data_IF_968109573837
#
_entry.id   IF_968109573837
#
_cell.length_a   1.000
_cell.length_b   1.000
_cell.length_c   1.000
_cell.angle_alpha   90.00
_cell.angle_beta   90.00
_cell.angle_gamma   90.00
#
_symmetry.space_group_name_H-M   'P 1'
#
loop_
_entity.id
_entity.type
_entity.pdbx_description
1 polymer ?
#
# COMPACT_ATOMS: atom_id res chain seq x y z
N UNK A 1 -54.29 -13.97 9.79
CA UNK A 1 -54.98 -14.71 10.69
C UNK A 1 -53.75 -15.12 11.90
N UNK A 2 -54.07 -14.45 12.93
CA UNK A 2 -54.38 -14.16 13.83
C UNK A 2 -53.69 -13.69 15.22
N UNK A 3 -54.08 -12.10 15.18
CA UNK A 3 -53.72 -11.28 16.74
C UNK A 3 -53.42 -12.06 17.86
N UNK A 4 -52.79 -10.97 18.81
CA UNK A 4 -52.52 -9.77 19.36
C UNK A 4 -52.62 -9.35 21.02
N UNK A 5 -51.40 -8.87 21.27
CA UNK A 5 -51.80 -8.22 23.03
C UNK A 5 -51.48 -9.28 24.31
N UNK A 6 -50.92 -8.62 25.12
CA UNK A 6 -50.93 -7.69 25.83
C UNK A 6 -50.00 -7.92 27.23
N UNK A 7 -48.78 -6.87 27.75
CA UNK A 7 -49.28 -6.13 28.02
C UNK A 7 -49.07 -5.67 30.23
N UNK A 8 -48.48 -5.26 30.99
CA UNK A 8 -48.29 -4.88 32.39
C UNK A 8 -47.85 -6.23 33.24
N UNK A 9 -47.24 -5.59 34.68
CA UNK A 9 -47.11 -4.48 35.01
C UNK A 9 -46.47 -5.20 36.34
N UNK A 10 -45.15 -3.91 37.17
CA UNK A 10 -44.58 -4.05 38.56
C UNK A 10 -45.61 -4.09 39.76
N UNK A 11 -44.96 -4.54 40.53
CA UNK A 11 -44.19 -3.46 41.82
C UNK A 11 -43.55 -3.83 42.87
N UNK A 12 -42.51 -3.26 43.37
CA UNK A 12 -42.37 -2.65 44.87
C UNK A 12 -41.61 -3.35 45.88
N UNK A 13 -40.57 -2.27 46.10
CA UNK A 13 -40.08 -1.89 47.85
C UNK A 13 -39.53 -2.69 48.58
N UNK A 14 -38.11 -2.13 49.44
CA UNK A 14 -37.77 -2.36 50.65
C UNK A 14 -36.72 -2.15 51.32
N UNK A 15 -36.10 -0.34 51.53
CA UNK A 15 -35.04 -0.01 52.54
C UNK A 15 -35.09 -0.74 53.78
N UNK A 16 -34.04 -0.73 54.57
CA UNK A 16 -34.14 0.42 55.62
C UNK A 16 -33.08 1.09 56.11
N UNK A 17 -32.46 1.91 56.52
CA UNK A 17 -31.85 3.32 57.15
C UNK A 17 -30.66 2.84 58.04
N UNK A 18 -30.29 4.20 58.39
CA UNK A 18 -28.80 4.38 59.51
C UNK A 18 -27.78 3.73 59.28
N UNK A 19 -26.62 4.00 59.80
CA UNK A 19 -26.21 6.18 60.85
C UNK A 19 -24.97 6.13 60.41
N UNK A 20 -24.58 7.32 60.23
CA UNK A 20 -23.75 8.27 60.37
C UNK A 20 -22.12 7.83 61.06
N UNK A 21 -21.17 8.33 61.02
CA UNK A 21 -20.14 9.03 61.22
C UNK A 21 -18.90 9.83 60.76
N UNK A 22 -18.75 10.88 60.44
CA UNK A 22 -17.70 12.25 60.39
C UNK A 22 -16.58 11.80 61.55
N UNK A 23 -15.77 11.81 61.85
CA UNK A 23 -14.88 12.37 62.79
C UNK A 23 -13.80 13.57 62.33
N UNK A 24 -13.84 14.85 62.86
CA UNK A 24 -13.23 15.88 62.47
C UNK A 24 -12.78 16.29 64.09
N UNK A 25 -11.35 16.84 63.80
CA UNK A 25 -10.79 17.80 65.00
C UNK A 25 -9.80 17.01 65.86
N UNK A 26 -9.07 17.71 66.40
CA UNK A 26 -9.10 18.85 67.82
C UNK A 26 -8.36 20.17 67.27
N UNK A 27 -8.94 21.05 67.53
CA UNK A 27 -8.18 22.77 67.55
C UNK A 27 -8.26 23.09 69.07
N UNK A 28 -7.30 23.26 69.57
CA UNK A 28 -7.32 23.98 70.75
C UNK A 28 -7.87 25.04 71.64
N UNK A 29 -8.17 25.11 72.58
CA UNK A 29 -8.87 26.25 73.23
C UNK A 29 -8.25 27.29 73.30
N UNK A 30 -9.00 28.19 73.18
CA UNK A 30 -8.75 29.22 74.53
C UNK A 30 -10.02 30.23 74.37
N UNK A 31 -9.97 30.88 75.85
CA UNK A 31 -11.80 31.10 76.61
C UNK A 31 -12.14 32.19 76.46
N UNK A 32 -13.55 32.36 76.27
CA UNK A 32 -14.40 33.40 75.96
C UNK A 32 -14.69 34.06 77.08
N UNK A 33 -14.31 35.79 76.69
CA UNK A 33 -15.27 36.74 77.45
C UNK A 33 -16.08 37.47 76.53
N UNK A 34 -17.39 37.86 76.84
CA UNK A 34 -17.80 38.77 76.49
C UNK A 34 -17.96 40.11 76.91
N UNK A 35 -17.98 41.10 75.98
CA UNK A 35 -19.45 41.85 75.94
C UNK A 35 -20.64 42.66 75.00
N UNK A 36 -21.53 41.84 75.50
CA UNK A 36 -22.75 43.12 74.75
C UNK A 36 -22.67 44.17 73.55
N UNK A 37 -24.34 44.14 72.98
CA UNK A 37 -24.62 45.13 72.11
C UNK A 37 -24.52 46.49 71.91
N UNK A 38 -23.78 47.13 71.01
CA UNK A 38 -24.07 48.53 70.88
C UNK A 38 -25.14 49.10 69.80
N UNK A 39 -25.51 49.11 69.52
CA UNK A 39 -27.00 50.19 69.04
C UNK A 39 -26.93 50.34 67.50
N UNK A 40 -27.73 50.30 66.91
CA UNK A 40 -28.10 50.71 65.54
C UNK A 40 -28.87 52.05 65.72
N UNK A 41 -27.75 53.27 64.86
CA UNK A 41 -28.40 53.95 64.71
C UNK A 41 -28.20 54.51 63.33
N UNK A 42 -28.41 55.60 62.80
CA UNK A 42 -29.17 55.42 61.50
C UNK A 42 -28.81 56.24 60.11
N UNK A 43 -29.29 55.95 59.15
CA UNK A 43 -29.37 56.42 57.24
C UNK A 43 -28.84 58.03 57.57
N UNK A 44 -27.54 58.14 57.29
CA UNK A 44 -27.21 59.34 57.41
C UNK A 44 -27.14 59.52 55.62
N UNK A 45 -27.77 61.20 55.37
CA UNK A 45 -27.64 61.34 54.03
C UNK A 45 -26.60 61.50 52.77
N UNK A 46 -26.32 60.95 51.91
CA UNK A 46 -25.29 60.78 50.88
C UNK A 46 -25.01 62.10 50.83
N UNK A 47 -23.99 62.80 51.42
CA UNK A 47 -23.07 64.15 51.27
C UNK A 47 -22.65 64.44 49.41
N UNK A 48 -23.54 65.10 48.82
CA UNK A 48 -22.94 65.67 47.26
C UNK A 48 -21.48 66.12 47.63
N UNK A 49 -20.35 65.63 46.96
CA UNK A 49 -19.62 66.32 47.05
C UNK A 49 -19.28 67.29 45.94
N UNK A 50 -18.81 68.62 46.53
CA UNK A 50 -18.48 69.87 45.28
C UNK A 50 -17.68 69.51 44.66
N UNK A 51 -17.69 69.93 43.17
CA UNK A 51 -17.09 69.76 41.72
C UNK A 51 -15.38 69.45 42.04
N UNK A 52 -14.83 70.62 43.18
CA UNK A 52 -13.73 70.79 43.16
C UNK A 52 -13.10 69.86 44.49
N UNK A 53 -13.76 69.32 45.50
CA UNK A 53 -13.39 67.87 45.98
C UNK A 53 -13.61 66.64 45.33
N UNK A 54 -14.26 66.66 44.33
CA UNK A 54 -14.26 65.71 43.53
C UNK A 54 -13.11 65.48 42.69
N UNK A 55 -12.62 66.70 42.32
CA UNK A 55 -11.46 66.72 41.84
C UNK A 55 -10.10 66.47 42.17
N UNK A 56 -10.31 66.85 43.97
CA UNK A 56 -8.96 66.11 44.77
C UNK A 56 -8.61 64.90 45.20
N UNK A 57 -9.92 64.35 44.80
CA UNK A 57 -10.28 62.63 45.16
C UNK A 57 -9.99 62.18 43.85
N UNK A 58 -10.29 62.27 42.68
CA UNK A 58 -9.96 62.03 41.56
C UNK A 58 -8.52 62.21 41.09
N UNK A 59 -7.64 63.39 41.62
CA UNK A 59 -6.04 63.04 41.44
C UNK A 59 -5.62 62.58 42.61
N UNK A 60 -5.87 62.66 44.05
CA UNK A 60 -5.68 61.59 44.61
C UNK A 60 -5.46 59.72 44.56
N UNK A 61 -6.72 59.78 43.36
CA UNK A 61 -6.89 58.50 42.74
C UNK A 61 -6.07 58.17 42.05
N UNK A 62 -5.76 58.80 41.30
CA UNK A 62 -5.07 58.74 39.91
C UNK A 62 -3.33 59.02 40.41
N UNK A 63 -3.14 59.50 41.36
CA UNK A 63 -1.60 59.36 41.99
C UNK A 63 -1.87 58.22 42.63
N UNK A 64 -2.68 57.54 43.56
CA UNK A 64 -2.70 56.31 43.75
C UNK A 64 -2.64 55.18 43.00
N UNK A 65 -3.24 55.43 41.81
CA UNK A 65 -3.71 54.15 40.76
C UNK A 65 -1.86 54.29 40.05
N UNK A 66 -1.62 55.88 40.11
CA UNK A 66 -0.21 55.49 39.67
C UNK A 66 0.84 54.79 39.87
N UNK A 67 0.68 55.09 41.49
CA UNK A 67 1.71 54.74 42.26
C UNK A 67 1.96 53.41 42.64
N UNK A 68 0.51 52.55 42.15
CA UNK A 68 0.79 51.68 41.65
C UNK A 68 0.85 50.48 41.11
N UNK A 69 0.70 51.21 39.87
CA UNK A 69 1.05 50.63 38.47
C UNK A 69 2.78 50.65 37.95
N UNK A 70 2.99 51.37 38.60
CA UNK A 70 4.71 51.69 38.42
C UNK A 70 5.76 50.95 39.63
N UNK A 71 4.91 50.54 40.72
CA UNK A 71 5.35 49.31 41.49
C UNK A 71 5.09 48.17 41.41
N UNK A 72 4.40 47.95 40.33
CA UNK A 72 3.95 46.35 40.08
C UNK A 72 4.83 46.30 39.12
N UNK A 73 5.57 46.84 38.06
CA UNK A 73 5.98 46.28 36.58
C UNK A 73 7.62 46.27 37.21
N UNK A 74 8.05 46.38 38.47
CA UNK A 74 9.40 46.21 38.51
C UNK A 74 9.90 44.82 39.34
N UNK A 75 8.67 44.47 39.49
CA UNK A 75 8.75 43.06 40.43
C UNK A 75 8.99 41.70 39.58
N UNK A 76 8.34 41.93 38.11
CA UNK A 76 7.93 40.17 37.49
C UNK A 76 9.40 40.26 36.85
N UNK A 77 10.78 40.95 36.17
CA UNK A 77 11.90 40.55 35.65
C UNK A 77 12.76 39.81 36.14
N UNK A 78 12.67 39.52 37.62
CA UNK A 78 13.82 38.95 38.24
C UNK A 78 13.85 36.77 37.91
N UNK A 79 12.32 36.63 37.83
CA UNK A 79 12.65 35.35 37.79
C UNK A 79 12.72 35.14 35.91
N UNK A 80 12.56 35.92 35.08
CA UNK A 80 12.75 35.56 33.91
C UNK A 80 14.53 35.06 33.27
N UNK A 81 15.32 35.51 34.06
CA UNK A 81 16.35 35.08 34.26
C UNK A 81 16.61 33.40 34.91
N UNK A 82 15.91 33.29 35.70
CA UNK A 82 15.70 31.90 36.46
C UNK A 82 15.20 31.07 35.28
N UNK A 83 13.60 31.32 34.65
CA UNK A 83 13.21 30.98 33.52
C UNK A 83 14.53 30.49 32.00
N UNK A 84 14.82 31.72 32.06
CA UNK A 84 16.37 31.28 30.97
C UNK A 84 17.21 30.63 31.53
N UNK A 85 17.12 30.15 32.48
CA UNK A 85 18.41 29.60 32.87
C UNK A 85 17.91 28.10 32.55
N UNK A 86 16.53 27.90 32.96
CA UNK A 86 16.11 26.20 33.19
C UNK A 86 16.05 26.16 31.83
N UNK A 87 15.66 26.76 31.09
CA UNK A 87 15.71 26.65 29.61
C UNK A 87 17.02 26.12 28.50
N UNK A 88 17.87 26.60 28.97
CA UNK A 88 19.28 26.55 28.44
C UNK A 88 19.40 25.06 29.64
N UNK A 89 19.60 25.22 30.45
CA UNK A 89 19.91 24.30 31.20
C UNK A 89 18.79 22.76 30.49
N UNK A 90 17.45 23.00 30.31
CA UNK A 90 17.11 21.80 29.37
C UNK A 90 17.55 21.66 28.01
N UNK A 91 18.14 22.72 27.67
CA UNK A 91 18.47 22.52 25.65
C UNK A 91 20.18 21.88 26.26
N UNK A 92 20.49 22.37 26.93
CA UNK A 92 21.94 21.15 27.50
C UNK A 92 21.50 19.74 27.48
N UNK A 93 20.81 19.52 27.90
CA UNK A 93 20.44 17.90 28.55
C UNK A 93 19.72 17.72 27.27
N UNK A 94 18.98 18.42 26.65
CA UNK A 94 18.68 17.86 25.63
C UNK A 94 19.66 17.36 24.53
N UNK A 95 20.81 18.26 23.96
CA UNK A 95 21.75 18.40 23.31
C UNK A 95 22.64 16.97 23.75
N UNK A 96 22.41 16.48 25.21
CA UNK A 96 23.51 15.88 25.17
C UNK A 96 22.88 14.29 25.11
N UNK A 97 21.53 14.22 25.58
CA UNK A 97 20.30 12.76 25.25
C UNK A 97 20.62 12.85 23.66
N UNK A 98 20.49 13.53 22.69
CA UNK A 98 20.69 13.67 21.35
C UNK A 98 22.02 13.33 20.74
N UNK A 99 23.29 13.58 21.64
CA UNK A 99 24.15 13.13 21.45
C UNK A 99 24.63 11.03 21.86
N UNK A 100 24.06 11.03 23.19
CA UNK A 100 24.18 10.21 23.47
C UNK A 100 23.10 8.94 22.99
N UNK A 101 21.84 9.43 22.25
CA UNK A 101 20.95 8.95 21.56
C UNK A 101 21.58 8.11 20.19
N UNK A 102 22.43 9.23 19.69
CA UNK A 102 23.03 8.92 18.41
C UNK A 102 24.13 7.83 18.31
N UNK A 103 25.21 7.97 19.43
CA UNK A 103 26.45 7.21 19.93
C UNK A 103 26.21 5.95 20.61
N UNK A 104 25.70 5.88 21.24
CA UNK A 104 25.13 4.64 21.83
C UNK A 104 24.12 3.70 22.38
N UNK A 105 23.14 4.43 22.00
CA UNK A 105 21.75 3.58 22.44
C UNK A 105 21.11 3.13 20.89
N UNK A 106 21.38 3.80 19.86
CA UNK A 106 20.84 3.62 18.69
C UNK A 106 21.74 2.90 17.45
N UNK A 107 23.04 2.03 18.16
CA UNK A 107 24.13 1.75 17.47
C UNK A 107 23.64 0.15 16.57
N UNK A 108 23.88 -0.27 15.23
CA UNK A 108 23.31 -1.48 14.65
C UNK A 108 24.91 -2.75 15.01
N UNK A 109 23.57 -3.60 16.23
CA UNK A 109 24.88 -4.66 16.89
C UNK A 109 24.69 -5.51 15.99
N UNK A 110 23.67 -6.14 15.47
CA UNK A 110 23.23 -7.09 14.77
C UNK A 110 22.09 -7.22 13.01
N UNK A 111 22.70 -7.30 11.97
CA UNK A 111 21.82 -7.64 11.18
C UNK A 111 21.17 -9.13 11.09
N UNK A 112 19.98 -8.95 10.88
CA UNK A 112 19.11 -10.45 10.87
C UNK A 112 18.78 -10.46 9.67
N UNK A 113 19.27 -12.01 8.69
CA UNK A 113 18.54 -11.76 7.16
C UNK A 113 17.63 -13.00 7.29
N UNK A 114 16.40 -12.98 7.04
CA UNK A 114 15.21 -14.01 6.68
C UNK A 114 15.06 -13.84 5.18
N UNK A 115 14.17 -15.28 5.32
CA UNK A 115 13.73 -15.56 3.84
C UNK A 115 14.34 -15.76 2.40
N UNK A 116 15.74 -15.80 2.94
CA UNK A 116 16.88 -16.22 2.22
C UNK A 116 16.65 -17.66 2.14
N UNK A 117 16.85 -18.44 0.48
CA UNK A 117 17.16 -19.58 0.22
C UNK A 117 17.97 -19.82 -0.36
N UNK A 118 18.62 -18.86 -1.46
CA UNK A 118 19.33 -18.63 -2.62
C UNK A 118 20.70 -18.01 -2.28
N UNK A 119 20.56 -17.10 -2.18
CA UNK A 119 21.58 -15.63 -1.37
C UNK A 119 21.97 -16.36 -0.02
N UNK A 120 23.29 -15.42 0.38
CA UNK A 120 24.01 -16.13 1.49
C UNK A 120 23.34 -14.72 2.18
N UNK A 121 23.44 -14.58 3.48
CA UNK A 121 23.37 -13.70 4.51
C UNK A 121 24.33 -12.40 3.89
N UNK A 122 25.71 -13.03 4.08
CA UNK A 122 26.94 -12.16 3.59
C UNK A 122 26.93 -11.03 2.16
N UNK A 123 26.35 -11.85 1.36
CA UNK A 123 26.29 -11.28 0.13
C UNK A 123 24.95 -10.41 -0.04
N UNK A 124 24.03 -10.44 1.17
CA UNK A 124 22.49 -9.51 0.92
C UNK A 124 23.09 -8.03 1.81
N UNK A 125 23.91 -8.29 3.00
CA UNK A 125 24.21 -7.66 3.96
C UNK A 125 25.36 -6.88 2.72
N UNK A 126 26.01 -7.31 2.67
CA UNK A 126 27.49 -6.72 1.57
C UNK A 126 26.34 -5.66 0.55
N UNK A 127 25.55 -6.27 -0.19
CA UNK A 127 25.38 -5.07 -1.11
C UNK A 127 23.86 -4.15 -0.69
N UNK A 128 23.67 -4.58 0.92
CA UNK A 128 22.79 -3.45 1.25
C UNK A 128 23.59 -1.91 1.37
N UNK A 129 24.93 -2.14 1.57
CA UNK A 129 25.94 -0.90 2.36
C UNK A 129 25.17 -0.50 3.83
N UNK A 130 24.50 -1.91 4.36
CA UNK A 130 24.43 -1.76 6.12
C UNK A 130 25.68 -2.13 6.55
N UNK A 131 26.39 -1.25 7.40
CA UNK A 131 26.88 -1.51 8.33
C UNK A 131 27.10 -1.95 9.65
N UNK A 132 27.58 -2.91 10.27
CA UNK A 132 27.19 -2.73 12.03
C UNK A 132 28.58 -1.36 12.30
N UNK A 133 27.64 -0.93 13.59
CA UNK A 133 28.40 0.31 13.84
C UNK A 133 27.61 1.74 13.26
N UNK A 134 27.26 1.59 12.23
CA UNK A 134 25.99 2.70 11.76
C UNK A 134 25.45 2.59 13.27
N UNK A 135 24.54 4.19 13.21
CA UNK A 135 23.07 4.58 13.80
C UNK A 135 22.05 4.51 12.87
N UNK A 136 21.56 4.21 13.49
CA UNK A 136 19.45 3.07 13.14
C UNK A 136 19.06 4.39 12.69
N UNK A 137 19.43 5.66 13.45
CA UNK A 137 18.22 6.67 13.37
C UNK A 137 18.40 7.51 12.20
N UNK A 138 19.73 7.10 11.78
CA UNK A 138 20.18 7.87 10.61
C UNK A 138 20.50 7.17 9.16
N UNK A 139 20.12 5.93 9.49
CA UNK A 139 20.26 4.67 8.34
C UNK A 139 18.92 4.98 7.51
N UNK A 140 19.75 4.48 5.99
CA UNK A 140 18.36 4.87 5.15
C UNK A 140 17.77 3.31 4.82
N UNK A 141 16.71 2.65 4.60
CA UNK A 141 16.15 1.35 5.05
C UNK A 141 16.23 0.77 3.11
N UNK A 142 15.52 2.10 2.74
CA UNK A 142 14.58 2.54 1.91
C UNK A 142 16.03 2.37 0.43
N UNK A 143 17.21 2.89 0.59
CA UNK A 143 17.97 2.64 -0.28
C UNK A 143 19.03 1.73 0.09
N UNK A 144 18.91 0.87 1.35
CA UNK A 144 19.13 -0.66 1.07
C UNK A 144 18.19 -1.51 0.67
N UNK A 145 17.09 -1.04 0.47
CA UNK A 145 16.30 -2.16 -0.45
C UNK A 145 16.60 -2.13 -1.76
N UNK A 146 16.49 -0.74 -2.08
CA UNK A 146 16.78 -0.48 -3.58
C UNK A 146 17.88 -1.40 -3.91
N UNK A 147 19.09 -1.33 -3.12
CA UNK A 147 20.23 -2.03 -3.74
C UNK A 147 20.28 -3.47 -3.44
N UNK A 148 19.78 -4.08 -2.70
CA UNK A 148 20.14 -5.59 -2.69
C UNK A 148 18.79 -5.91 -3.78
N UNK A 149 17.46 -5.03 -3.81
CA UNK A 149 16.98 -5.62 -5.53
C UNK A 149 17.56 -5.39 -6.07
N UNK A 150 17.96 -4.34 -6.95
CA UNK A 150 18.83 -3.60 -8.05
C UNK A 150 20.40 -4.62 -8.20
N UNK A 151 20.98 -5.50 -7.10
CA UNK A 151 22.18 -5.97 -7.39
C UNK A 151 21.72 -7.58 -7.35
N UNK A 152 20.34 -8.61 -6.61
CA UNK A 152 19.98 -9.76 -6.94
C UNK A 152 18.38 -10.10 -7.50
N UNK A 153 18.69 -10.70 -8.82
CA UNK A 153 17.49 -10.88 -9.89
C UNK A 153 16.36 -12.08 -9.54
N UNK A 154 16.62 -12.73 -8.30
CA UNK A 154 16.07 -13.75 -8.03
C UNK A 154 15.40 -12.77 -6.71
N UNK A 155 15.25 -12.10 -6.24
CA UNK A 155 14.54 -11.78 -5.37
C UNK A 155 13.37 -10.69 -5.91
N UNK A 156 11.84 -10.75 -5.49
CA UNK A 156 10.79 -9.89 -5.77
C UNK A 156 11.08 -8.87 -4.83
N UNK A 157 11.22 -9.28 -3.71
CA UNK A 157 10.55 -8.49 -2.69
C UNK A 157 11.61 -8.09 -1.45
N UNK A 158 11.90 -6.72 -1.16
CA UNK A 158 12.83 -7.18 0.15
C UNK A 158 12.00 -5.97 1.03
N UNK A 159 12.19 -6.11 2.75
CA UNK A 159 12.11 -5.13 3.72
C UNK A 159 12.77 -4.98 4.56
N UNK A 160 13.48 -4.06 5.18
CA UNK A 160 14.56 -3.76 5.92
C UNK A 160 14.01 -2.59 7.38
N UNK A 161 13.58 -3.76 8.29
CA UNK A 161 13.04 -3.34 9.43
C UNK A 161 14.11 -2.70 10.54
N UNK A 162 14.03 -1.94 11.09
CA UNK A 162 14.50 -1.27 12.35
C UNK A 162 13.65 -1.81 13.42
N UNK A 163 14.74 -2.86 14.22
CA UNK A 163 14.51 -3.58 15.43
C UNK A 163 15.15 -2.66 16.65
N UNK A 164 14.71 -1.44 17.00
CA UNK A 164 15.22 -0.87 17.79
C UNK A 164 14.88 -1.45 19.19
N UNK A 165 16.57 -1.41 20.50
CA UNK A 165 17.35 -0.27 19.62
C UNK A 165 18.54 -0.20 18.95
N UNK A 166 18.65 -1.44 18.91
CA UNK A 166 20.21 -1.65 18.21
C UNK A 166 20.38 -3.29 17.14
N UNK A 167 18.75 -3.38 16.32
CA UNK A 167 19.00 -4.48 15.56
C UNK A 167 18.32 -3.36 14.46
N UNK A 168 18.40 -4.29 13.53
CA UNK A 168 17.99 -4.60 12.30
C UNK A 168 17.50 -6.10 11.35
N UNK A 169 16.35 -6.02 10.86
CA UNK A 169 15.89 -7.38 10.03
C UNK A 169 15.57 -6.94 8.54
N UNK A 170 16.37 -7.87 7.81
CA UNK A 170 15.89 -7.63 6.22
C UNK A 170 14.94 -9.22 6.19
N UNK A 171 13.87 -8.72 5.80
CA UNK A 171 13.24 -10.00 5.08
C UNK A 171 13.06 -10.12 3.33
N UNK A 172 13.66 -11.21 2.92
CA UNK A 172 13.32 -11.39 1.54
C UNK A 172 12.62 -12.03 1.45
N UNK A 173 11.76 -11.75 -0.06
CA UNK A 173 10.59 -12.92 -0.60
C UNK A 173 11.83 -13.10 -2.35
N UNK A 174 12.33 -14.56 -2.42
CA UNK A 174 12.39 -14.90 -3.45
C UNK A 174 11.37 -15.10 -4.18
N UNK A 175 12.04 -14.67 -5.41
CA UNK A 175 11.41 -14.80 -6.72
C UNK A 175 11.27 -16.44 -7.72
N UNK A 176 9.91 -16.24 -7.91
CA UNK A 176 9.60 -17.79 -8.38
C UNK A 176 9.21 -17.58 -9.88
N UNK A 177 9.72 -18.41 -10.70
CA UNK A 177 10.02 -18.43 -12.24
C UNK A 177 8.53 -18.77 -12.16
N UNK A 178 7.62 -17.82 -13.23
CA UNK A 178 5.85 -18.16 -12.86
C UNK A 178 5.33 -18.06 -14.11
N UNK A 179 6.13 -17.08 -15.50
CA UNK A 179 5.77 -17.68 -16.66
C UNK A 179 7.38 -16.85 -17.01
N UNK A 180 7.86 -17.28 -18.86
CA UNK A 180 8.36 -16.29 -19.93
C UNK A 180 7.96 -16.13 -21.31
N UNK A 181 8.75 -14.61 -21.20
CA UNK A 181 8.26 -14.03 -22.63
C UNK A 181 9.28 -14.43 -23.46
N UNK A 182 9.22 -14.69 -24.64
CA UNK A 182 9.80 -14.87 -25.71
C UNK A 182 9.74 -13.68 -26.73
N UNK A 183 11.01 -13.48 -26.50
CA UNK A 183 11.12 -11.86 -27.79
C UNK A 183 12.34 -12.16 -28.62
N UNK A 184 12.71 -12.03 -30.29
CA UNK A 184 13.61 -11.79 -30.70
C UNK A 184 14.57 -13.39 -30.60
N UNK A 185 14.03 -14.41 -30.52
CA UNK A 185 14.72 -15.48 -30.14
C UNK A 185 15.13 -15.50 -29.48
N UNK A 186 15.24 -14.64 -27.85
CA UNK A 186 15.65 -15.03 -26.75
C UNK A 186 14.68 -14.89 -25.61
N UNK A 187 14.40 -15.68 -24.74
CA UNK A 187 13.54 -15.80 -23.95
C UNK A 187 14.03 -15.68 -22.20
N UNK A 188 13.02 -14.89 -21.55
CA UNK A 188 13.31 -14.50 -20.15
C UNK A 188 12.25 -14.59 -19.33
N UNK A 189 12.55 -15.73 -18.14
CA UNK A 189 11.61 -16.12 -17.05
C UNK A 189 11.24 -14.70 -16.39
N UNK A 190 10.10 -14.85 -15.89
CA UNK A 190 9.49 -13.88 -15.18
C UNK A 190 8.61 -14.18 -13.89
N UNK A 191 9.04 -13.68 -13.19
CA UNK A 191 8.25 -13.71 -11.35
C UNK A 191 6.78 -13.50 -11.37
N UNK A 192 6.05 -13.92 -10.50
CA UNK A 192 4.85 -13.20 -10.25
C UNK A 192 4.54 -11.59 -9.98
N UNK A 193 5.54 -11.22 -9.28
CA UNK A 193 5.78 -9.70 -9.50
C UNK A 193 5.84 -8.91 -10.90
N UNK A 194 6.26 -9.87 -11.43
CA UNK A 194 6.74 -9.15 -13.06
C UNK A 194 7.90 -8.74 -13.37
N UNK A 195 8.99 -9.01 -12.52
CA UNK A 195 10.48 -8.82 -12.63
C UNK A 195 10.60 -10.31 -13.33
N UNK A 196 11.76 -9.58 -13.93
CA UNK A 196 12.92 -10.50 -14.76
C UNK A 196 13.78 -11.41 -14.38
N UNK A 197 13.72 -12.51 -13.77
CA UNK A 197 14.50 -13.51 -13.17
C UNK A 197 16.01 -13.80 -13.77
N UNK A 198 15.25 -14.78 -15.13
CA UNK A 198 16.88 -14.87 -15.93
C UNK A 198 16.18 -15.05 -17.08
N UNK A 199 17.57 -14.86 -17.95
CA UNK A 199 16.98 -15.23 -19.38
C UNK A 199 17.93 -17.31 -20.01
N UNK A 200 17.05 -16.81 -20.96
CA UNK A 200 16.91 -18.48 -21.23
C UNK A 200 15.85 -19.23 -20.80
N UNK A 201 15.59 -20.52 -21.80
CA UNK A 201 14.11 -21.23 -21.48
C UNK A 201 14.29 -21.96 -20.17
N UNK A 202 13.11 -21.78 -19.46
CA UNK A 202 13.18 -22.66 -18.60
C UNK A 202 11.36 -23.31 -19.08
N UNK A 203 11.82 -24.91 -18.89
CA UNK A 203 10.90 -25.89 -19.17
C UNK A 203 9.66 -25.88 -18.00
N UNK A 204 8.51 -25.95 -18.47
CA UNK A 204 7.41 -26.65 -17.80
C UNK A 204 6.71 -25.38 -17.11
N UNK A 205 7.06 -23.82 -17.54
CA UNK A 205 6.18 -23.16 -17.09
C UNK A 205 5.35 -21.93 -18.74
N UNK A 206 4.30 -21.34 -18.57
CA UNK A 206 3.82 -21.16 -20.13
C UNK A 206 5.01 -19.93 -20.65
N UNK A 207 4.31 -20.07 -21.92
CA UNK A 207 5.18 -19.07 -22.66
C UNK A 207 4.65 -18.03 -23.06
N UNK A 208 4.50 -16.40 -22.93
CA UNK A 208 4.37 -15.66 -23.55
C UNK A 208 5.22 -15.12 -25.31
N UNK A 209 3.64 -14.96 -26.27
CA UNK A 209 4.74 -14.16 -27.42
C UNK A 209 3.98 -13.12 -27.30
N UNK A 210 4.44 -12.18 -28.47
CA UNK A 210 3.79 -10.76 -29.03
C UNK A 210 3.44 -9.85 -27.95
N UNK A 211 4.84 -9.99 -26.40
CA UNK A 211 4.92 -8.81 -25.30
C UNK A 211 5.66 -7.73 -25.74
N UNK A 212 6.35 -7.74 -26.52
CA UNK A 212 7.43 -6.34 -26.97
C UNK A 212 7.70 -5.89 -26.12
N UNK A 213 9.20 -6.76 -25.13
CA UNK A 213 9.60 -5.97 -23.60
C UNK A 213 10.53 -4.89 -24.26
N UNK A 214 10.10 -3.66 -23.26
CA UNK A 214 11.24 -2.59 -23.61
C UNK A 214 12.56 -3.20 -23.00
N UNK A 215 12.77 -3.58 -22.07
CA UNK A 215 14.34 -3.97 -21.47
C UNK A 215 13.88 -5.38 -21.61
N UNK A 216 15.11 -6.66 -21.46
CA UNK A 216 14.99 -7.79 -20.86
C UNK A 216 16.14 -8.16 -20.03
N UNK A 217 16.64 -6.88 -19.18
CA UNK A 217 17.64 -6.85 -18.56
C UNK A 217 17.38 -8.18 -16.93
N UNK A 218 18.15 -8.53 -16.42
CA UNK A 218 17.28 -9.28 -15.51
C UNK A 218 17.76 -8.91 -14.14
N UNK A 219 16.57 -8.76 -13.32
CA UNK A 219 16.67 -8.09 -12.10
C UNK A 219 15.59 -6.58 -12.45
N UNK A 220 15.07 -6.48 -13.55
CA UNK A 220 14.12 -5.30 -13.69
C UNK A 220 12.94 -5.48 -13.62
N UNK A 221 12.13 -4.68 -13.40
CA UNK A 221 10.47 -4.86 -13.94
C UNK A 221 10.02 -5.18 -15.24
N UNK A 222 9.57 -6.09 -15.78
CA UNK A 222 8.94 -6.30 -17.31
C UNK A 222 8.50 -5.58 -17.59
N UNK A 223 8.28 -4.53 -18.59
CA UNK A 223 7.53 -3.42 -19.23
C UNK A 223 7.07 -3.89 -21.09
N UNK A 224 6.06 -3.24 -21.47
CA UNK A 224 6.11 -3.65 -22.95
C UNK A 224 6.14 -2.35 -23.69
N UNK A 225 6.84 -2.13 -24.54
CA UNK A 225 7.18 -0.94 -25.79
C UNK A 225 5.07 -0.75 -25.58
N UNK A 226 4.16 -1.46 -25.73
CA UNK A 226 2.92 -1.10 -26.30
C UNK A 226 2.05 -0.98 -24.99
N UNK A 227 1.53 -0.05 -25.15
CA UNK A 227 0.73 0.47 -23.82
C UNK A 227 -0.53 -0.41 -23.27
N UNK A 228 -0.77 -0.89 -22.20
CA UNK A 228 -1.54 -1.70 -21.82
C UNK A 228 -1.68 -3.54 -21.73
N UNK A 229 -0.06 -3.45 -22.37
CA UNK A 229 -0.06 -5.55 -22.66
C UNK A 229 0.99 -5.85 -21.07
N UNK A 230 1.52 -4.96 -20.16
CA UNK A 230 2.50 -4.85 -19.17
C UNK A 230 1.96 -5.96 -18.34
N UNK A 231 0.28 -5.77 -18.18
CA UNK A 231 -0.72 -6.54 -17.31
C UNK A 231 -1.12 -7.76 -17.55
N UNK A 232 -1.44 -7.57 -19.00
CA UNK A 232 -1.67 -8.88 -19.65
C UNK A 232 -1.72 -10.42 -19.08
N UNK A 233 -0.98 -11.13 -19.06
CA UNK A 233 0.00 -11.86 -18.65
C UNK A 233 -0.75 -12.79 -17.63
N UNK A 234 -0.35 -11.08 -16.60
CA UNK A 234 -0.89 -11.54 -14.79
C UNK A 234 -2.07 -11.91 -14.64
N UNK A 235 -2.70 -11.26 -15.37
CA UNK A 235 -4.29 -11.25 -15.07
C UNK A 235 -4.72 -12.54 -16.37
N UNK A 236 -4.36 -13.01 -17.38
CA UNK A 236 -4.46 -13.95 -17.86
C UNK A 236 -4.20 -15.33 -16.64
N UNK A 237 -2.95 -15.32 -16.57
CA UNK A 237 -2.45 -16.38 -15.38
C UNK A 237 -3.61 -16.73 -14.22
N UNK A 238 -3.33 -15.31 -13.46
CA UNK A 238 -4.25 -15.50 -11.87
C UNK A 238 -5.69 -15.80 -12.59
N UNK A 239 -6.77 -15.43 -13.59
CA UNK A 239 -7.85 -15.91 -13.77
C UNK A 239 -7.86 -17.19 -14.08
N UNK A 240 -7.02 -17.85 -14.74
CA UNK A 240 -7.02 -18.92 -15.08
C UNK A 240 -6.41 -20.35 -13.72
N UNK A 241 -5.76 -19.69 -12.78
CA UNK A 241 -5.82 -19.82 -11.59
C UNK A 241 -7.04 -20.24 -10.67
N UNK A 242 -7.31 -18.83 -10.57
CA UNK A 242 -8.67 -18.54 -9.87
C UNK A 242 -9.58 -19.76 -10.22
N UNK A 243 -9.68 -19.93 -11.98
CA UNK A 243 -10.77 -20.85 -12.33
C UNK A 243 -11.05 -22.46 -12.72
N UNK A 244 -9.45 -22.51 -12.15
CA UNK A 244 -8.99 -24.12 -12.60
C UNK A 244 -8.98 -24.30 -14.06
N UNK A 245 -8.50 -23.15 -14.51
CA UNK A 245 -7.93 -24.18 -15.88
C UNK A 245 -6.92 -25.13 -15.98
N UNK A 246 -6.75 -25.64 -17.23
CA UNK A 246 -5.71 -26.86 -17.20
C UNK A 246 -4.34 -26.14 -17.52
N UNK A 247 -3.00 -26.59 -17.16
CA UNK A 247 -1.82 -25.82 -17.38
C UNK A 247 -1.71 -25.11 -18.91
N UNK A 248 -2.06 -23.97 -18.72
CA UNK A 248 -1.49 -22.87 -19.59
C UNK A 248 0.23 -23.30 -20.08
N UNK A 249 0.12 -23.34 -21.67
CA UNK A 249 1.58 -24.06 -21.85
C UNK A 249 2.04 -22.95 -23.18
N UNK A 250 1.51 -21.58 -24.14
CA UNK A 250 1.09 -20.65 -24.60
C UNK A 250 0.17 -19.42 -24.59
N UNK A 251 0.48 -18.20 -24.45
CA UNK A 251 -0.34 -17.22 -24.66
C UNK A 251 0.15 -16.07 -25.67
N UNK A 252 -0.73 -16.62 -26.99
CA UNK A 252 -0.08 -15.05 -28.05
C UNK A 252 -0.96 -14.38 -27.77
N UNK A 253 -0.35 -12.94 -27.34
CA UNK A 253 -0.62 -11.42 -27.41
C UNK A 253 0.07 -10.64 -28.63
N UNK A 254 0.45 -11.12 -29.88
CA UNK A 254 0.52 -10.43 -30.71
C UNK A 254 -0.26 -8.88 -30.53
N UNK A 255 -1.78 -9.44 -30.98
CA UNK A 255 -2.68 -8.46 -31.14
C UNK A 255 -3.29 -8.64 -29.45
N UNK A 256 -3.31 -7.67 -28.80
CA UNK A 256 -4.09 -7.13 -27.65
C UNK A 256 -5.39 -7.51 -27.53
N UNK A 257 -5.95 -7.73 -28.14
CA UNK A 257 -7.38 -7.77 -28.75
C UNK A 257 -7.95 -8.82 -29.45
N UNK A 258 -7.18 -9.46 -29.41
CA UNK A 258 -7.24 -11.06 -30.15
C UNK A 258 -6.19 -12.24 -29.45
N UNK A 259 -6.35 -12.28 -28.28
CA UNK A 259 -5.70 -13.12 -27.90
C UNK A 259 -5.70 -15.03 -27.87
N UNK A 260 -4.93 -15.68 -27.87
CA UNK A 260 -5.22 -17.16 -28.03
C UNK A 260 -4.24 -17.89 -27.01
N UNK A 261 -4.88 -18.62 -26.60
CA UNK A 261 -4.30 -19.72 -24.78
C UNK A 261 -3.95 -20.79 -25.53
N UNK A 262 -3.18 -21.40 -25.17
CA UNK A 262 -2.79 -23.37 -25.33
C UNK A 262 -3.27 -23.86 -24.06
N UNK A 263 -3.52 -24.44 -23.63
CA UNK A 263 -3.81 -25.49 -22.58
C UNK A 263 -3.10 -26.62 -22.35
N UNK A 264 -2.78 -27.17 -23.22
CA UNK A 264 -2.46 -28.51 -23.53
C UNK A 264 -2.98 -29.41 -24.07
N UNK A 265 -3.03 -30.84 -24.38
CA UNK A 265 -4.03 -31.71 -24.86
C UNK A 265 -4.30 -31.04 -25.81
N UNK A 266 -4.09 -30.28 -26.90
CA UNK A 266 -4.74 -29.52 -28.34
C UNK A 266 -5.63 -28.93 -28.22
N UNK A 267 -6.01 -28.53 -27.06
CA UNK A 267 -6.93 -27.36 -26.56
C UNK A 267 -6.60 -26.17 -26.71
N UNK A 268 -7.27 -25.15 -28.04
CA UNK A 268 -6.98 -23.47 -27.88
C UNK A 268 -8.11 -22.45 -27.11
N UNK A 269 -7.63 -21.85 -26.67
CA UNK A 269 -8.72 -20.88 -26.23
C UNK A 269 -8.32 -19.71 -27.26
N UNK A 270 -9.69 -19.33 -28.11
CA UNK A 270 -9.42 -17.97 -28.40
C UNK A 270 -10.62 -16.87 -27.69
N UNK A 271 -9.77 -15.66 -26.58
CA UNK A 271 -10.46 -15.23 -25.62
C UNK A 271 -10.52 -13.76 -25.83
N UNK A 272 -10.42 -13.36 -27.62
CA UNK A 272 -10.07 -11.84 -27.68
C UNK A 272 -9.36 -11.11 -26.67
N UNK A 273 -10.02 -9.55 -26.51
CA UNK A 273 -9.15 -9.07 -25.11
C UNK A 273 -9.73 -9.64 -23.85
N UNK A 274 -9.02 -8.82 -22.75
CA UNK A 274 -9.00 -9.60 -21.11
C UNK A 274 -10.12 -8.96 -20.54
N UNK A 275 -11.04 -8.42 -21.03
CA UNK A 275 -12.36 -7.60 -20.95
C UNK A 275 -13.21 -9.30 -20.19
N UNK A 276 -13.93 -9.15 -18.67
CA UNK A 276 -14.50 -10.20 -18.60
C UNK A 276 -13.89 -11.26 -18.66
N UNK A 277 -12.19 -11.66 -18.39
CA UNK A 277 -11.86 -12.85 -18.59
C UNK A 277 -12.08 -14.14 -17.75
N UNK A 278 -12.50 -13.11 -16.49
CA UNK A 278 -13.03 -13.95 -15.23
C UNK A 278 -14.37 -15.21 -15.61
N UNK A 279 -15.26 -14.41 -16.08
CA UNK A 279 -16.27 -15.35 -16.97
C UNK A 279 -15.93 -15.99 -18.25
N UNK A 280 -15.59 -15.63 -19.11
CA UNK A 280 -14.90 -16.37 -20.18
C UNK A 280 -13.94 -17.87 -19.57
N UNK A 281 -13.04 -17.55 -18.92
CA UNK A 281 -12.85 -18.58 -18.39
C UNK A 281 -13.52 -20.16 -17.60
N UNK A 282 -14.47 -19.20 -16.83
CA UNK A 282 -15.60 -20.07 -16.24
C UNK A 282 -15.79 -21.26 -17.19
N UNK A 283 -16.60 -20.49 -18.39
CA UNK A 283 -17.61 -21.30 -19.44
C UNK A 283 -16.35 -22.12 -20.30
N UNK A 284 -15.43 -21.84 -20.38
CA UNK A 284 -13.93 -22.21 -20.78
C UNK A 284 -13.74 -23.62 -20.11
N UNK A 285 -13.30 -23.35 -18.37
CA UNK A 285 -13.73 -24.55 -17.56
C UNK A 285 -14.72 -25.35 -18.06
N UNK A 286 -15.85 -24.89 -18.08
CA UNK A 286 -16.94 -26.14 -18.24
C UNK A 286 -16.73 -27.14 -19.02
N UNK A 287 -16.52 -26.35 -20.19
CA UNK A 287 -16.51 -26.92 -21.71
C UNK A 287 -15.65 -27.77 -21.79
N UNK A 288 -14.22 -27.88 -21.61
CA UNK A 288 -13.18 -28.51 -21.28
C UNK A 288 -13.42 -29.53 -20.53
N UNK A 289 -13.87 -29.93 -19.80
CA UNK A 289 -14.97 -31.18 -19.07
C UNK A 289 -15.36 -31.64 -20.01
N UNK A 290 -16.13 -31.25 -20.70
CA UNK A 290 -17.06 -31.77 -21.30
C UNK A 290 -16.56 -32.61 -22.93
N UNK A 291 -15.62 -31.81 -23.55
CA UNK A 291 -14.80 -31.59 -24.87
C UNK A 291 -13.81 -33.03 -24.69
N UNK A 292 -13.37 -33.70 -25.85
CA UNK A 292 -12.28 -34.52 -25.74
C UNK A 292 -11.31 -33.37 -26.67
N UNK A 293 -9.89 -33.76 -26.35
CA UNK A 293 -8.66 -32.76 -26.80
C UNK A 293 -8.85 -32.54 -28.64
N UNK A 294 -7.98 -31.53 -29.01
CA UNK A 294 -8.14 -30.84 -30.27
C UNK A 294 -9.34 -29.85 -30.91
N UNK A 295 -9.50 -28.74 -29.93
CA UNK A 295 -10.93 -28.42 -29.85
C UNK A 295 -9.98 -26.97 -29.86
N UNK A 296 -10.66 -25.48 -30.90
CA UNK A 296 -10.75 -24.22 -30.66
C UNK A 296 -11.99 -23.82 -29.76
N UNK A 297 -11.99 -23.51 -28.62
CA UNK A 297 -13.04 -23.01 -27.73
C UNK A 297 -12.90 -21.11 -28.09
N UNK A 298 -13.57 -20.81 -28.89
CA UNK A 298 -13.85 -19.52 -29.22
C UNK A 298 -14.34 -18.50 -28.12
N UNK A 299 -14.34 -17.66 -27.62
CA UNK A 299 -14.58 -17.03 -26.52
C UNK A 299 -14.85 -14.95 -26.51
N UNK A 300 -14.95 -15.47 -27.53
CA UNK A 300 -14.56 -13.35 -28.06
C UNK A 300 -16.21 -12.41 -28.43
N UNK A 301 -17.05 -13.79 -28.37
CA UNK A 301 -18.76 -13.50 -28.30
C UNK A 301 -19.49 -14.18 -27.42
N UNK A 302 -20.20 -12.65 -26.37
CA UNK A 302 -21.04 -12.81 -25.14
C UNK A 302 -22.28 -14.25 -25.56
N UNK A 303 -22.56 -13.86 -26.45
CA UNK A 303 -23.82 -14.34 -26.78
C UNK A 303 -23.66 -16.48 -27.24
N UNK A 304 -22.36 -16.89 -27.31
CA UNK A 304 -22.14 -18.06 -27.96
C UNK A 304 -21.13 -18.21 -27.78
N UNK A 305 -20.19 -19.63 -26.90
CA UNK A 305 -19.07 -20.16 -26.67
C UNK A 305 -18.92 -21.00 -28.51
N UNK A 306 -17.89 -20.99 -29.06
CA UNK A 306 -17.80 -21.98 -30.29
C UNK A 306 -16.58 -22.91 -30.34
N UNK A 307 -17.39 -23.84 -30.24
CA UNK A 307 -16.34 -25.23 -30.31
C UNK A 307 -15.81 -25.46 -31.69
N UNK A 308 -14.92 -25.49 -32.17
CA UNK A 308 -14.15 -26.39 -33.41
C UNK A 308 -13.28 -26.91 -33.25
N UNK A 309 -13.30 -27.94 -34.26
CA UNK A 309 -12.44 -29.36 -34.25
C UNK A 309 -10.70 -28.49 -35.29
N UNK A 310 -10.02 -28.97 -34.85
CA UNK A 310 -8.73 -27.78 -35.34
C UNK A 310 -8.27 -29.09 -36.78
N UNK A 311 -9.24 -30.06 -37.14
CA UNK A 311 -8.97 -31.14 -38.01
C UNK A 311 -9.55 -30.22 -39.39
N UNK A 312 -10.94 -29.63 -39.15
CA UNK A 312 -11.39 -28.99 -40.03
C UNK A 312 -10.65 -27.92 -41.17
N UNK A 313 -9.58 -27.51 -40.40
CA UNK A 313 -9.27 -26.31 -41.07
C UNK A 313 -8.14 -26.88 -41.91
N UNK A 314 -7.57 -27.96 -42.15
CA UNK A 314 -6.13 -28.45 -42.48
C UNK A 314 -7.10 -29.26 -43.77
N UNK A 315 -8.29 -29.20 -44.01
CA UNK A 315 -8.69 -29.51 -45.04
C UNK A 315 -9.01 -28.40 -46.52
N UNK A 316 -8.66 -27.00 -46.23
CA UNK A 316 -9.03 -25.83 -46.96
C UNK A 316 -7.75 -25.52 -47.73
N UNK A 317 -6.96 -26.47 -48.32
CA UNK A 317 -6.15 -26.23 -49.05
C UNK A 317 -6.48 -26.41 -50.64
N UNK A 318 -6.42 -25.93 -51.93
CA UNK A 318 -7.19 -26.12 -52.92
C UNK A 318 -5.69 -26.46 -53.61
N UNK A 319 -5.80 -28.28 -53.63
CA UNK A 319 -5.05 -28.65 -54.68
C UNK A 319 -5.42 -27.82 -56.14
N UNK A 320 -4.14 -27.25 -56.60
CA UNK A 320 -4.49 -26.68 -58.24
C UNK A 320 -4.11 -27.49 -58.77
N UNK A 321 -5.07 -28.95 -59.27
CA UNK A 321 -5.35 -29.94 -60.26
C UNK A 321 -4.42 -29.10 -61.55
N UNK A 322 -3.96 -29.29 -61.74
CA UNK A 322 -3.03 -29.60 -63.70
C UNK A 322 -3.81 -30.87 -63.81
N UNK A 323 -4.94 -30.74 -64.68
CA UNK A 323 -5.05 -31.83 -65.85
C UNK A 323 -6.53 -31.06 -66.84
N UNK A 324 -6.28 -30.68 -67.96
CA UNK A 324 -6.70 -31.31 -68.54
C UNK A 324 -7.26 -30.12 -70.34
N UNK A 325 -6.94 -30.81 -71.29
CA UNK A 325 -7.08 -30.22 -72.62
C UNK A 325 -8.54 -29.40 -73.07
N UNK A 326 -8.66 -28.59 -73.91
CA UNK A 326 -9.73 -28.95 -74.68
C UNK A 326 -8.81 -27.79 -76.26
N UNK A 327 -8.99 -28.24 -77.00
CA UNK A 327 -9.49 -27.22 -78.85
C UNK A 327 -10.54 -26.72 -78.96
N UNK A 328 -9.92 -25.85 -79.39
CA UNK A 328 -10.96 -24.79 -80.59
C UNK A 328 -10.46 -24.73 -81.67
N UNK A 329 -11.15 -24.46 -82.27
CA UNK A 329 -10.46 -24.03 -83.89
C UNK A 329 -10.73 -22.75 -84.00
N UNK A 330 -10.04 -21.97 -84.63
CA UNK A 330 -10.59 -20.98 -85.95
C UNK A 330 -10.70 -19.62 -85.58
N UNK A 331 -9.99 -18.40 -86.07
CA UNK A 331 -10.21 -16.97 -85.90
C UNK A 331 -8.89 -16.42 -86.90
N UNK A 332 -9.36 -16.20 -88.40
CA UNK A 332 -8.03 -15.81 -88.99
C UNK A 332 -8.79 -14.23 -89.06
N UNK A 333 -7.30 -13.44 -89.33
CA UNK A 333 -6.68 -12.13 -90.08
C UNK A 333 -5.65 -11.40 -89.20
N UNK A 334 -4.32 -11.44 -89.85
CA UNK A 334 -3.89 -10.31 -91.17
C UNK A 334 -3.34 -9.37 -90.04
N UNK A 335 -2.20 -9.09 -90.04
CA UNK A 335 -1.22 -7.96 -90.06
C UNK A 335 0.39 -7.83 -90.03
N UNK A 336 0.59 -7.43 -91.27
CA UNK A 336 2.16 -7.18 -91.57
C UNK A 336 3.28 -6.48 -90.84
N UNK A 337 3.91 -6.65 -91.18
CA UNK A 337 5.19 -5.36 -90.81
C UNK A 337 6.09 -5.87 -90.05
N UNK A 338 7.49 -6.02 -90.25
CA UNK A 338 8.67 -5.75 -90.32
C UNK A 338 9.57 -5.25 -89.85
N UNK A 339 10.48 -5.84 -89.42
CA UNK A 339 11.81 -5.77 -88.25
C UNK A 339 12.70 -6.44 -88.40
#
# INVERSE_FOLDING_TARGET
>A
MDTRKKKSSSPGKGRPVEKRHKAQRPQQNAVRREPQPAARNPRQPQRQLTPEQRRRTDRAYRQATVHRDVRSKRRGKRGANFVMYYILAAAVIITVLIILSNTVLFNCASIEVEGNARYTVQQLVGQSGLEKGQNLLHMDTGAAESRILAAFPFIDEVEVQKSFPTKIRIVVKEAQKWYQVSSGGVNAAISRMGRIVELGSTPGIPVVEGYDPEDLSPGRTLTSKESGKSTIPAQILEAAEECGLPKITLINMTDRFDISIDCGDNITLQIGGVADIGVKFAEAAEAIKREEGNVIIDLRTEEKMFVRDKNEQEQVLPELGESAETTAEAGTAEGSAEG
#
